data_IF_942894107317
#
_entry.id   IF_942894107317
#
_cell.length_a   1.000
_cell.length_b   1.000
_cell.length_c   1.000
_cell.angle_alpha   90.00
_cell.angle_beta   90.00
_cell.angle_gamma   90.00
#
_symmetry.space_group_name_H-M   'P 1'
#
loop_
_entity.id
_entity.type
_entity.pdbx_description
1 polymer ?
#
# COMPACT_ATOMS: atom_id res chain seq x y z
N UNK A 1 -16.83 14.45 2.84
CA UNK A 1 -15.84 13.33 3.04
C UNK A 1 -14.66 14.13 3.70
N UNK A 2 -14.18 13.89 5.37
CA UNK A 2 -13.12 14.64 5.81
C UNK A 2 -12.40 14.43 5.27
N UNK A 3 -10.76 15.24 5.87
CA UNK A 3 -9.97 15.54 5.24
C UNK A 3 -9.08 14.31 5.02
N UNK A 4 -7.85 13.77 4.28
CA UNK A 4 -7.13 12.47 4.48
C UNK A 4 -5.91 13.17 4.29
N UNK A 5 -5.05 12.04 5.08
CA UNK A 5 -3.41 12.25 5.31
C UNK A 5 -3.57 11.43 4.52
N UNK A 6 -2.01 11.43 3.87
CA UNK A 6 -1.36 10.36 3.37
C UNK A 6 -0.21 9.53 4.04
N UNK A 7 0.06 8.57 4.80
CA UNK A 7 0.79 8.12 5.36
C UNK A 7 1.64 7.14 4.59
N UNK A 8 2.97 7.16 4.28
CA UNK A 8 3.83 6.33 4.05
C UNK A 8 5.01 6.20 5.43
N UNK A 9 4.73 4.52 5.40
CA UNK A 9 5.75 4.02 6.49
C UNK A 9 7.14 4.24 5.22
N UNK A 10 7.88 4.52 6.44
CA UNK A 10 9.82 4.03 5.64
C UNK A 10 10.85 3.48 6.60
N UNK A 11 11.78 2.49 6.38
CA UNK A 11 12.66 1.48 6.42
C UNK A 11 13.89 2.17 6.39
N UNK A 12 14.80 2.69 6.86
CA UNK A 12 16.40 2.87 6.30
C UNK A 12 17.19 1.64 6.02
N UNK A 13 16.59 0.44 6.56
CA UNK A 13 17.12 -0.85 6.69
C UNK A 13 15.54 -2.10 6.62
N UNK A 14 16.02 -2.97 5.59
CA UNK A 14 14.83 -3.99 5.75
C UNK A 14 14.85 -5.12 5.51
N UNK A 15 14.35 -6.51 5.31
CA UNK A 15 14.82 -7.52 4.88
C UNK A 15 15.19 -7.92 3.14
N UNK A 16 15.06 -7.01 2.45
CA UNK A 16 14.91 -6.59 1.04
C UNK A 16 16.16 -5.83 1.25
N UNK A 17 16.24 -4.87 1.41
CA UNK A 17 17.68 -3.95 1.11
C UNK A 17 18.33 -3.73 2.24
N UNK A 18 19.53 -4.02 1.97
CA UNK A 18 20.34 -3.11 3.47
C UNK A 18 20.17 -1.76 3.63
N UNK A 19 19.55 -1.46 2.40
CA UNK A 19 19.21 0.36 2.34
C UNK A 19 17.77 0.45 2.41
N UNK A 20 17.09 -0.64 3.04
CA UNK A 20 15.89 -0.34 3.02
C UNK A 20 14.60 0.46 2.07
N UNK A 21 14.23 1.29 2.57
CA UNK A 21 13.25 2.13 1.52
C UNK A 21 14.09 3.55 0.91
N UNK A 22 14.91 3.22 1.05
CA UNK A 22 16.00 4.30 0.56
C UNK A 22 17.18 4.17 -0.87
N UNK A 23 16.45 2.66 -1.25
CA UNK A 23 17.71 1.77 -2.31
C UNK A 23 17.15 2.49 -3.69
N UNK A 24 18.25 2.66 -3.99
CA UNK A 24 17.88 3.00 -5.57
C UNK A 24 16.81 3.18 -6.54
N UNK A 25 16.12 3.77 -7.29
CA UNK A 25 14.45 3.52 -8.10
C UNK A 25 15.16 4.53 -9.05
N UNK A 26 15.06 4.51 -10.33
CA UNK A 26 15.34 5.16 -11.18
C UNK A 26 16.34 6.06 -11.18
N UNK A 27 16.32 7.30 -11.58
CA UNK A 27 17.00 8.74 -10.52
C UNK A 27 17.08 8.97 -9.17
N UNK A 28 16.30 8.07 -8.28
CA UNK A 28 15.74 8.68 -7.27
C UNK A 28 15.95 7.16 -5.88
N UNK A 29 15.48 7.61 -4.74
CA UNK A 29 15.16 6.40 -4.34
C UNK A 29 13.08 6.28 -4.20
N UNK A 30 13.29 4.64 -3.73
CA UNK A 30 11.65 4.15 -3.50
C UNK A 30 10.98 5.20 -3.04
N UNK A 31 11.64 5.56 -1.87
CA UNK A 31 10.61 6.63 -0.93
C UNK A 31 10.51 7.71 -1.42
N UNK A 32 11.35 8.33 -2.08
CA UNK A 32 11.04 9.77 -2.73
C UNK A 32 10.62 9.60 -4.34
N UNK A 33 10.44 8.70 -4.61
CA UNK A 33 9.62 8.11 -5.55
C UNK A 33 8.08 8.04 -5.21
N UNK A 34 7.72 7.19 -4.01
CA UNK A 34 6.67 7.20 -3.43
C UNK A 34 6.01 8.55 -3.33
N UNK A 35 7.06 9.15 -2.29
CA UNK A 35 6.28 10.59 -2.14
C UNK A 35 6.39 12.09 -3.24
N UNK A 36 6.93 11.38 -4.76
CA UNK A 36 6.56 12.04 -5.34
C UNK A 36 5.14 12.09 -6.09
N UNK A 37 4.91 10.53 -6.40
CA UNK A 37 3.91 9.94 -6.65
C UNK A 37 2.26 10.73 -5.71
N UNK A 38 2.69 10.30 -4.67
CA UNK A 38 1.65 11.19 -3.21
C UNK A 38 1.49 12.51 -3.63
N UNK A 39 2.63 13.34 -3.82
CA UNK A 39 2.57 15.00 -4.27
C UNK A 39 0.94 15.01 -5.70
N UNK A 40 1.56 14.10 -6.37
CA UNK A 40 0.25 14.52 -6.98
C UNK A 40 -1.13 13.90 -7.07
N UNK A 41 -1.84 13.45 -5.98
CA UNK A 41 -2.68 13.44 -5.42
C UNK A 41 -3.02 14.53 -4.79
N UNK A 42 -4.66 15.05 -5.38
CA UNK A 42 -5.26 16.24 -5.25
C UNK A 42 -5.83 16.24 -4.13
N UNK A 43 -6.28 17.35 -3.44
CA UNK A 43 -7.16 16.85 -2.08
C UNK A 43 -6.94 16.56 -1.30
N UNK A 44 -5.73 16.06 -1.15
CA UNK A 44 -4.65 15.31 0.31
C UNK A 44 -4.60 16.77 1.44
N UNK A 45 -4.59 16.58 2.07
CA UNK A 45 -4.68 17.71 3.86
C UNK A 45 -3.09 17.11 3.79
N UNK A 46 -2.61 16.71 3.90
CA UNK A 46 -0.79 16.54 4.37
C UNK A 46 -0.29 14.34 3.70
N UNK A 47 0.75 15.00 3.45
CA UNK A 47 1.78 14.20 3.59
C UNK A 47 2.71 13.59 4.36
N UNK A 48 2.26 12.30 5.53
CA UNK A 48 3.78 12.20 6.47
C UNK A 48 4.42 11.12 5.93
N UNK A 49 5.64 11.07 6.11
CA UNK A 49 6.55 10.07 6.06
C UNK A 49 6.71 9.38 7.87
N UNK A 50 6.39 8.04 8.30
CA UNK A 50 6.65 7.65 9.39
C UNK A 50 7.64 7.27 9.67
N UNK A 51 9.33 7.23 10.17
CA UNK A 51 10.29 6.00 10.10
C UNK A 51 10.78 6.22 11.90
N UNK A 52 11.76 5.63 12.05
CA UNK A 52 13.03 6.46 13.26
C UNK A 52 13.99 6.75 12.78
N UNK A 53 14.68 6.82 11.78
CA UNK A 53 15.48 7.12 10.83
C UNK A 53 15.83 8.44 10.98
N UNK A 54 16.89 9.04 11.27
CA UNK A 54 17.21 10.57 10.68
C UNK A 54 17.27 10.50 9.62
N UNK A 55 18.05 9.72 8.68
CA UNK A 55 18.25 10.35 7.40
C UNK A 55 17.23 9.97 6.37
N UNK A 56 15.70 9.64 7.25
CA UNK A 56 14.54 9.86 6.35
C UNK A 56 14.13 11.18 6.62
N UNK A 57 14.27 11.48 8.05
CA UNK A 57 14.32 12.61 8.56
C UNK A 57 14.20 13.83 7.79
N UNK A 58 15.80 13.56 7.20
CA UNK A 58 16.52 15.03 6.67
C UNK A 58 15.78 14.78 5.04
N UNK A 59 15.84 13.84 4.64
CA UNK A 59 15.33 13.58 3.37
C UNK A 59 13.53 14.14 2.96
N UNK A 60 12.71 13.79 3.90
CA UNK A 60 11.44 14.63 4.37
C UNK A 60 11.34 16.02 4.55
N UNK A 61 12.73 16.79 5.18
CA UNK A 61 13.13 18.32 4.97
C UNK A 61 13.05 18.38 3.55
N UNK A 62 14.11 17.80 2.83
CA UNK A 62 14.41 18.21 1.67
C UNK A 62 13.34 17.94 0.44
N UNK A 63 12.37 17.02 0.79
CA UNK A 63 11.03 16.78 -0.06
C UNK A 63 10.45 17.60 0.21
N UNK A 64 10.04 18.21 0.86
CA UNK A 64 8.72 19.33 1.75
C UNK A 64 7.81 18.84 2.23
N UNK A 65 8.16 17.31 2.87
CA UNK A 65 6.74 16.84 3.43
C UNK A 65 7.10 16.71 4.81
N UNK A 66 5.89 16.05 5.73
CA UNK A 66 5.87 16.33 7.34
C UNK A 66 6.21 14.56 7.44
N UNK A 67 7.03 14.75 8.48
CA UNK A 67 7.74 14.05 9.21
C UNK A 67 7.06 13.29 10.49
N UNK A 68 6.79 12.40 10.84
CA UNK A 68 6.36 11.59 12.29
C UNK A 68 6.84 10.64 12.60
N UNK A 69 7.40 11.11 13.40
CA UNK A 69 8.93 9.86 14.47
C UNK A 69 7.94 8.77 15.00
N UNK A 70 8.59 7.82 15.07
CA UNK A 70 8.15 6.73 15.50
C UNK A 70 9.26 5.76 16.39
N UNK A 71 9.14 5.00 17.99
CA UNK A 71 9.42 4.19 18.15
C UNK A 71 10.39 2.82 17.16
N UNK A 72 11.28 2.55 16.98
CA UNK A 72 12.46 1.70 16.57
C UNK A 72 11.55 0.21 16.98
N UNK A 73 10.94 -0.71 15.74
CA UNK A 73 10.37 -2.14 16.09
C UNK A 73 9.38 -1.88 16.84
N UNK A 74 8.48 -0.77 16.11
CA UNK A 74 6.76 -0.70 16.69
C UNK A 74 6.36 -1.67 16.40
N UNK A 75 5.16 -2.21 16.75
CA UNK A 75 4.49 -2.95 16.00
C UNK A 75 3.37 -2.37 15.73
N UNK A 76 2.92 -2.92 14.31
CA UNK A 76 1.72 -2.78 13.18
C UNK A 76 0.91 -2.31 13.88
N UNK A 77 -0.03 -2.76 14.68
CA UNK A 77 -1.21 -2.85 15.29
C UNK A 77 -1.22 -1.40 16.33
N UNK A 78 0.16 -0.99 17.41
CA UNK A 78 0.55 0.18 17.97
C UNK A 78 0.73 0.97 16.95
N UNK A 79 1.30 0.90 16.43
CA UNK A 79 1.74 1.88 15.03
C UNK A 79 0.28 2.82 14.47
N UNK A 80 -0.85 1.55 14.04
CA UNK A 80 -1.96 2.28 13.51
C UNK A 80 -3.08 2.51 14.83
N UNK A 81 -2.75 2.03 16.11
CA UNK A 81 -3.36 2.62 17.20
C UNK A 81 -2.56 4.24 17.47
N UNK A 82 -1.46 4.46 17.30
CA UNK A 82 -0.75 5.77 17.95
C UNK A 82 -1.60 6.48 16.64
N UNK A 83 -1.73 5.99 15.19
CA UNK A 83 -1.69 7.46 13.86
C UNK A 83 -3.52 7.62 14.12
N UNK A 84 -4.05 6.74 14.32
CA UNK A 84 -6.13 6.59 14.84
C UNK A 84 -5.90 7.35 15.33
N UNK A 85 -5.19 7.63 16.98
CA UNK A 85 -5.68 8.15 17.68
C UNK A 85 -5.34 9.97 17.29
N UNK A 86 -4.42 9.94 16.73
CA UNK A 86 -3.59 11.53 16.29
C UNK A 86 -4.46 12.25 14.95
N UNK A 87 -5.16 11.28 14.38
CA UNK A 87 -6.09 11.58 12.86
C UNK A 87 -7.60 11.19 13.46
N UNK A 88 -7.98 11.30 14.31
CA UNK A 88 -9.17 10.34 15.14
C UNK A 88 -10.42 11.12 14.07
N UNK A 89 -10.46 11.99 13.57
CA UNK A 89 -11.83 12.59 13.17
C UNK A 89 -11.37 12.60 11.39
N UNK A 90 -10.43 11.97 11.01
CA UNK A 90 -9.53 12.23 9.34
C UNK A 90 -9.54 10.64 8.64
N UNK A 91 -9.59 10.74 7.65
CA UNK A 91 -8.93 9.53 7.16
C UNK A 91 -7.16 9.45 6.74
N UNK A 92 -6.84 8.13 7.01
CA UNK A 92 -5.72 8.19 6.82
C UNK A 92 -5.46 6.73 5.44
N UNK A 93 -4.65 7.39 4.70
CA UNK A 93 -4.26 6.25 3.30
C UNK A 93 -3.06 6.53 3.56
N UNK A 94 -2.48 4.98 3.80
CA UNK A 94 -1.14 4.00 3.97
C UNK A 94 -0.81 3.78 2.63
N UNK A 95 0.15 3.95 2.27
CA UNK A 95 0.95 3.41 1.11
C UNK A 95 1.87 3.59 1.22
N UNK A 96 2.92 2.10 0.47
CA UNK A 96 4.36 1.54 0.74
C UNK A 96 4.84 1.78 0.05
N UNK A 97 6.19 2.47 0.52
CA UNK A 97 7.24 2.59 -0.78
C UNK A 97 7.39 1.59 -1.69
N UNK A 98 7.15 0.18 -0.74
CA UNK A 98 7.52 -1.42 -1.89
C UNK A 98 6.65 -1.22 -2.64
N UNK A 99 5.52 -0.36 -3.13
CA UNK A 99 4.73 -0.69 -4.03
C UNK A 99 4.82 0.07 -4.98
N UNK A 100 5.66 0.55 -5.93
CA UNK A 100 6.23 1.49 -6.56
C UNK A 100 5.21 1.96 -7.38
N UNK A 101 4.54 1.22 -8.27
CA UNK A 101 3.48 0.91 -9.36
C UNK A 101 1.95 1.61 -9.32
N UNK A 102 1.63 1.48 -8.06
CA UNK A 102 0.11 2.00 -7.41
C UNK A 102 0.82 3.36 -7.22
N UNK A 103 0.97 3.96 -8.18
CA UNK A 103 1.32 5.85 -8.60
C UNK A 103 0.26 6.87 -8.00
N UNK A 104 0.75 7.86 -8.32
CA UNK A 104 -0.46 9.14 -8.59
C UNK A 104 -1.65 8.98 -8.71
N UNK A 105 -1.91 8.76 -9.85
CA UNK A 105 -3.13 8.56 -10.69
C UNK A 105 -3.97 7.40 -10.06
N UNK A 106 -3.22 6.54 -9.80
CA UNK A 106 -3.66 5.32 -9.03
C UNK A 106 -4.55 5.81 -8.07
N UNK A 107 -3.43 6.27 -6.38
CA UNK A 107 -4.10 6.56 -5.71
C UNK A 107 -5.18 7.62 -5.71
N UNK A 108 -5.22 8.56 -6.63
CA UNK A 108 -6.52 9.40 -6.80
C UNK A 108 -7.60 9.50 -6.91
N UNK A 109 -7.92 7.86 -8.19
CA UNK A 109 -8.97 6.79 -8.21
C UNK A 109 -9.35 6.06 -7.26
N UNK A 110 -8.32 5.32 -6.79
CA UNK A 110 -8.87 4.98 -5.10
C UNK A 110 -9.86 5.49 -4.48
N UNK A 111 -9.32 6.82 -4.24
CA UNK A 111 -9.69 7.72 -2.94
C UNK A 111 -10.77 7.93 -3.53
N UNK A 112 -11.25 8.51 -4.87
CA UNK A 112 -12.42 8.76 -5.47
C UNK A 112 -13.67 7.15 -5.78
N UNK A 113 -12.84 6.19 -6.00
CA UNK A 113 -13.84 5.56 -5.69
C UNK A 113 -14.20 4.89 -4.71
N UNK A 114 -13.46 4.98 -3.32
CA UNK A 114 -13.78 4.75 -1.99
C UNK A 114 -15.03 6.14 -1.72
N UNK A 115 -14.58 7.18 -1.88
CA UNK A 115 -15.73 8.62 -1.56
C UNK A 115 -17.12 7.85 -2.36
N UNK A 116 -17.27 7.37 -3.44
CA UNK A 116 -18.67 7.15 -4.11
C UNK A 116 -19.31 5.77 -3.11
N UNK A 117 -18.09 4.96 -2.67
CA UNK A 117 -18.96 3.50 -2.05
C UNK A 117 -18.79 4.21 -0.50
N UNK A 118 -18.48 5.48 0.26
CA UNK A 118 -17.82 5.30 1.27
C UNK A 118 -19.89 5.04 2.76
N UNK A 119 -20.78 5.03 2.03
CA UNK A 119 -21.84 4.91 2.79
C UNK A 119 -22.33 3.06 3.18
N UNK A 120 -21.57 2.87 2.27
CA UNK A 120 -21.56 0.88 2.14
C UNK A 120 -20.38 0.54 2.90
N UNK A 121 -19.45 1.07 2.49
CA UNK A 121 -18.13 0.38 2.75
C UNK A 121 -17.44 1.76 4.03
N UNK A 122 -16.43 0.88 4.82
CA UNK A 122 -16.03 1.86 6.25
C UNK A 122 -14.25 1.71 5.57
N UNK A 123 -14.27 1.44 4.91
CA UNK A 123 -12.56 1.47 4.20
C UNK A 123 -12.53 0.87 2.85
N UNK A 124 -10.93 0.63 2.76
CA UNK A 124 -10.96 0.63 1.44
C UNK A 124 -9.68 -0.25 1.28
N UNK A 125 -9.49 -1.01 0.54
CA UNK A 125 -7.79 -1.95 0.25
C UNK A 125 -7.64 -2.35 -1.26
N UNK A 126 -6.50 -1.88 -1.68
CA UNK A 126 -6.08 -2.20 -3.40
C UNK A 126 -6.03 -3.95 -2.87
N UNK A 127 -6.42 -4.31 -4.00
CA UNK A 127 -6.22 -6.01 -3.94
C UNK A 127 -5.92 -6.54 -5.86
N UNK A 128 -6.01 -8.18 -5.47
CA UNK A 128 -6.04 -8.22 -7.23
C UNK A 128 -6.91 -9.33 -7.02
N UNK A 129 -7.54 -10.26 -8.43
CA UNK A 129 -8.26 -10.94 -8.48
C UNK A 129 -7.61 -12.42 -8.98
N UNK A 130 -7.00 -13.12 -8.36
CA UNK A 130 -6.14 -14.09 -8.38
C UNK A 130 -7.22 -15.67 -9.04
N UNK A 131 -6.99 -15.84 -10.07
CA UNK A 131 -7.97 -16.99 -10.57
C UNK A 131 -6.96 -18.27 -10.99
N UNK A 132 -6.14 -18.51 -9.90
CA UNK A 132 -4.92 -19.59 -9.97
C UNK A 132 -5.57 -20.65 -9.15
N UNK A 133 -4.45 -22.08 -9.02
CA UNK A 133 -5.66 -23.17 -8.07
C UNK A 133 -4.38 -22.94 -6.56
N UNK A 134 -5.47 -22.93 -5.53
CA UNK A 134 -4.84 -22.29 -4.08
C UNK A 134 -5.08 -23.38 -3.42
N UNK A 135 -4.16 -23.97 -2.57
CA UNK A 135 -4.24 -25.21 -1.35
C UNK A 135 -3.85 -24.79 -0.32
N UNK A 136 -4.89 -25.05 1.10
CA UNK A 136 -4.05 -24.56 2.17
C UNK A 136 -4.02 -26.44 3.09
N UNK A 137 -2.80 -26.29 3.53
CA UNK A 137 -2.58 -27.95 4.30
C UNK A 137 -3.64 -29.09 3.28
N UNK A 138 -3.25 -29.17 2.48
CA UNK A 138 -3.44 -30.09 1.46
C UNK A 138 -5.11 -30.21 0.79
N UNK A 139 -5.24 -29.34 0.73
CA UNK A 139 -7.18 -29.54 0.49
C UNK A 139 -6.70 -27.89 -0.54
N UNK A 140 -7.53 -28.13 -1.54
CA UNK A 140 -7.95 -27.21 -2.43
C UNK A 140 -9.10 -25.91 -1.78
N UNK A 141 -8.58 -24.76 -1.96
CA UNK A 141 -9.73 -23.64 -1.39
C UNK A 141 -10.57 -23.07 -2.65
N UNK A 142 -10.17 -23.42 -3.92
CA UNK A 142 -11.18 -22.77 -4.67
C UNK A 142 -11.89 -23.01 -6.00
N UNK A 143 -11.12 -24.75 -5.55
CA UNK A 143 -11.82 -25.59 -6.73
C UNK A 143 -12.22 -27.45 -6.28
N UNK A 144 -12.78 -28.03 -7.10
CA UNK A 144 -12.90 -29.38 -6.74
C UNK A 144 -11.95 -30.20 -6.96
N UNK A 145 -10.82 -30.56 -6.00
CA UNK A 145 -9.73 -31.51 -6.57
C UNK A 145 -9.95 -33.08 -6.72
N UNK A 146 -11.53 -32.92 -6.40
CA UNK A 146 -11.98 -34.54 -6.93
C UNK A 146 -12.13 -35.11 -8.80
N UNK A 147 -12.01 -33.99 -9.21
CA UNK A 147 -11.94 -33.24 -10.92
C UNK A 147 -10.57 -34.20 -11.48
N UNK A 148 -10.87 -34.96 -11.85
CA UNK A 148 -9.37 -35.16 -13.21
C UNK A 148 -8.98 -34.35 -13.55
N UNK A 149 -9.64 -32.92 -14.02
CA UNK A 149 -9.43 -31.65 -14.53
C UNK A 149 -10.28 -30.75 -14.14
N UNK A 150 -9.62 -29.80 -13.46
CA UNK A 150 -10.70 -28.56 -13.57
C UNK A 150 -9.95 -27.50 -14.22
N UNK A 151 -10.83 -26.94 -15.89
CA UNK A 151 -10.33 -25.50 -16.35
C UNK A 151 -10.61 -24.46 -15.25
N UNK A 152 -9.23 -23.61 -15.75
CA UNK A 152 -8.98 -22.55 -15.05
C UNK A 152 -9.75 -21.62 -15.04
N UNK A 153 -10.59 -21.56 -16.04
CA UNK A 153 -12.35 -20.51 -16.36
C UNK A 153 -13.20 -21.02 -15.24
N UNK A 154 -13.06 -21.94 -14.58
CA UNK A 154 -14.33 -22.29 -13.42
C UNK A 154 -13.92 -22.64 -12.67
N UNK A 155 -12.18 -22.10 -11.91
CA UNK A 155 -11.92 -22.22 -10.52
C UNK A 155 -12.42 -20.82 -10.27
N UNK A 156 -12.77 -20.56 -8.90
CA UNK A 156 -12.97 -19.81 -8.16
C UNK A 156 -12.27 -18.90 -7.75
N UNK A 157 -12.27 -16.92 -8.03
CA UNK A 157 -11.22 -16.61 -7.84
C UNK A 157 -10.67 -16.28 -6.57
N UNK A 158 -9.85 -15.75 -5.75
CA UNK A 158 -9.60 -15.42 -4.57
C UNK A 158 -9.16 -14.25 -4.89
N UNK A 159 -9.26 -13.25 -3.40
CA UNK A 159 -9.18 -11.82 -3.43
C UNK A 159 -7.52 -11.98 -2.51
N UNK A 160 -6.32 -11.57 -3.04
CA UNK A 160 -5.15 -11.13 -2.74
C UNK A 160 -5.30 -9.51 -2.33
N UNK A 161 -5.08 -9.23 -1.05
CA UNK A 161 -5.00 -8.00 -0.69
C UNK A 161 -3.46 -7.83 -0.89
N UNK A 162 -2.97 -6.38 -1.37
CA UNK A 162 -1.76 -6.00 -1.81
C UNK A 162 -1.08 -4.89 -1.19
N UNK A 163 -0.26 -4.10 -0.92
CA UNK A 163 0.45 -3.22 -0.36
C UNK A 163 0.31 -2.07 -1.04
N UNK A 164 -0.38 -1.39 -2.38
CA UNK A 164 -0.60 -0.49 -3.13
C UNK A 164 -1.06 0.46 -1.98
N UNK A 165 -2.63 0.55 -1.13
CA UNK A 165 -2.93 1.34 -0.34
C UNK A 165 -4.22 0.65 0.58
N UNK A 166 -4.42 1.42 1.50
CA UNK A 166 -5.12 1.34 2.75
C UNK A 166 -6.18 2.51 2.88
N UNK A 167 -7.40 2.67 2.74
CA UNK A 167 -7.66 3.85 3.19
C UNK A 167 -8.72 3.42 4.51
N UNK A 168 -8.65 4.18 5.79
CA UNK A 168 -9.57 4.09 6.68
C UNK A 168 -9.66 5.23 7.46
N UNK A 169 -10.78 5.65 8.11
CA UNK A 169 -11.03 6.67 9.66
C UNK A 169 -10.13 5.77 10.49
N UNK A 170 -9.81 7.61 11.18
CA UNK A 170 -8.45 7.43 11.71
C UNK A 170 -8.78 6.61 13.27
N UNK A 171 -10.61 7.19 13.88
CA UNK A 171 -11.10 6.11 14.59
C UNK A 171 -11.34 4.94 14.92
N UNK A 172 -11.46 4.60 13.79
CA UNK A 172 -11.03 2.70 13.06
C UNK A 172 -9.71 2.45 13.12
N UNK A 173 -9.13 2.57 12.91
CA UNK A 173 -7.52 2.96 12.66
C UNK A 173 -7.28 2.69 14.17
N UNK A 174 -7.68 3.44 15.52
CA UNK A 174 -7.22 3.47 16.26
C UNK A 174 -7.68 2.12 17.26
N UNK A 175 -9.53 1.99 16.96
CA UNK A 175 -10.22 0.90 17.52
C UNK A 175 -9.62 -0.38 17.05
N UNK A 176 -9.04 -0.49 15.82
CA UNK A 176 -8.91 -2.00 15.38
C UNK A 176 -7.51 -2.38 15.12
N UNK A 177 -6.79 -1.52 15.77
CA UNK A 177 -5.31 -1.72 15.29
C UNK A 177 -4.95 -2.31 14.23
N UNK A 178 -5.67 -2.13 13.42
CA UNK A 178 -5.18 -2.34 11.74
C UNK A 178 -6.07 -1.54 10.72
N UNK A 179 -5.30 -1.64 9.49
CA UNK A 179 -5.89 -0.41 8.60
C UNK A 179 -7.03 -0.81 7.82
N UNK A 180 -7.39 -2.08 8.32
CA UNK A 180 -8.97 -2.48 7.65
C UNK A 180 -10.19 -2.57 8.64
N UNK A 181 -11.42 -2.17 8.02
CA UNK A 181 -12.91 -2.14 8.82
C UNK A 181 -13.11 -3.63 8.50
N UNK A 182 -14.40 -3.83 8.75
CA UNK A 182 -15.41 -4.99 8.35
C UNK A 182 -16.40 -4.23 7.10
N UNK A 183 -16.40 -3.55 6.47
CA UNK A 183 -16.98 -3.88 5.02
C UNK A 183 -15.55 -2.89 4.36
N UNK A 184 -14.40 -3.36 3.95
CA UNK A 184 -13.82 -2.68 3.41
C UNK A 184 -14.42 -2.97 1.43
N UNK A 185 -13.97 -1.76 0.96
CA UNK A 185 -14.51 -1.83 -0.61
C UNK A 185 -12.94 -2.21 -1.14
N UNK A 186 -13.16 -3.38 -2.07
CA UNK A 186 -11.51 -3.80 -2.59
C UNK A 186 -11.93 -3.09 -3.67
N UNK A 187 -10.92 -2.54 -3.86
CA UNK A 187 -10.04 -1.39 -5.10
C UNK A 187 -9.20 -2.77 -5.64
N UNK A 188 -9.84 -3.13 -6.96
CA UNK A 188 -9.17 -4.28 -7.57
C UNK A 188 -8.36 -3.57 -9.03
N UNK A 189 -6.77 -3.80 -9.02
CA UNK A 189 -5.49 -3.50 -9.65
C UNK A 189 -5.55 -4.39 -10.32
N UNK A 190 -4.73 -4.01 -11.39
CA UNK A 190 -3.81 -4.96 -12.35
C UNK A 190 -2.83 -5.53 -11.67
N UNK A 191 -2.13 -6.57 -12.51
CA UNK A 191 -0.82 -7.14 -12.49
C UNK A 191 0.45 -6.43 -11.79
N UNK A 192 0.57 -5.13 -12.53
CA UNK A 192 1.74 -4.13 -12.80
C UNK A 192 0.99 -3.54 -11.25
N UNK A 193 0.09 -3.01 -11.07
CA UNK A 193 -0.03 -1.76 -9.73
C UNK A 193 -0.20 -2.70 -8.66
N UNK A 194 -0.35 -4.21 -8.69
CA UNK A 194 -0.03 -5.10 -7.41
C UNK A 194 1.26 -5.68 -7.14
N UNK A 195 2.42 -5.27 -8.11
CA UNK A 195 3.88 -5.84 -8.02
C UNK A 195 4.07 -4.87 -5.97
N UNK A 196 4.89 -5.99 -5.77
CA UNK A 196 5.58 -5.59 -4.41
C UNK A 196 6.80 -5.70 -4.14
N UNK A 197 7.78 -4.70 -3.94
CA UNK A 197 9.30 -5.32 -3.62
C UNK A 197 9.01 -6.33 -2.26
N UNK A 198 9.85 -7.39 -2.27
CA UNK A 198 9.61 -8.13 -1.46
C UNK A 198 10.98 -9.11 -1.46
N UNK A 199 11.65 -9.11 -2.55
CA UNK A 199 13.05 -9.69 -2.34
C UNK A 199 14.12 -9.04 -2.70
N UNK A 200 15.23 -9.16 -2.81
CA UNK A 200 16.52 -8.07 -3.44
C UNK A 200 16.24 -8.05 -4.28
N UNK A 201 16.22 -9.42 -5.35
CA UNK A 201 16.34 -9.98 -6.56
C UNK A 201 15.28 -9.03 -7.47
N UNK A 202 14.13 -8.37 -6.81
CA UNK A 202 13.44 -7.81 -7.68
C UNK A 202 13.09 -6.24 -7.69
N UNK A 203 14.18 -5.75 -6.91
CA UNK A 203 14.82 -4.21 -7.62
C UNK A 203 15.09 -4.38 -8.90
N UNK A 204 15.95 -5.31 -9.47
CA UNK A 204 16.90 -5.41 -10.27
C UNK A 204 15.38 -5.32 -11.95
N UNK A 205 14.74 -5.88 -11.51
CA UNK A 205 13.32 -6.45 -12.44
C UNK A 205 12.39 -4.98 -12.15
N UNK A 206 12.57 -4.87 -11.04
CA UNK A 206 11.34 -3.04 -10.93
C UNK A 206 12.23 -1.60 -11.68
N UNK A 207 13.54 -2.19 -11.32
CA UNK A 207 14.23 -0.85 -12.44
C UNK A 207 14.07 -0.91 -13.91
N UNK A 208 14.02 -2.20 -14.86
CA UNK A 208 13.33 -2.46 -15.57
C UNK A 208 11.97 -2.12 -16.20
N UNK A 209 11.31 -2.44 -15.53
CA UNK A 209 10.03 -2.96 -15.53
C UNK A 209 9.72 -0.85 -15.21
N UNK A 210 10.36 0.23 -14.36
CA UNK A 210 9.97 1.50 -14.27
C UNK A 210 10.33 2.39 -15.64
N UNK A 211 11.45 1.73 -16.28
CA UNK A 211 11.26 2.45 -17.94
C UNK A 211 10.72 2.41 -18.82
N UNK A 212 9.57 1.41 -18.93
CA UNK A 212 8.55 0.92 -19.65
C UNK A 212 7.54 1.67 -18.84
N UNK A 213 7.57 1.84 -17.47
CA UNK A 213 6.02 2.26 -17.16
C UNK A 213 5.98 4.09 -17.64
N UNK A 214 7.02 4.45 -17.42
CA UNK A 214 7.12 5.80 -17.36
C UNK A 214 7.24 6.72 -18.89
N UNK A 215 7.53 5.63 -19.36
CA UNK A 215 7.09 5.80 -20.96
C UNK A 215 5.56 5.64 -21.72
N UNK A 216 4.43 4.91 -20.84
CA UNK A 216 2.86 5.01 -20.63
C UNK A 216 2.85 6.14 -19.95
N UNK A 217 3.32 6.94 -19.28
CA UNK A 217 2.46 8.50 -18.49
C UNK A 217 2.39 9.44 -19.18
#
# INVERSE_FOLDING_TARGET
MNEINIIIPALEKNKYSEYGDLVSFGETTLLEWKISQAKKVDGIKNIYVTSSSNLIKNLCKKNNVKFLRRKPKISLDKLHRLLGKKFKNEYLLWTNPTAPFFAGKDIYDFIIKFKKNSKKNDSAVTCLKEQEYFYYKNKSLNFDSSKKTVSRNKIKSLVKITGGAYLIKGSLAYQNGILLGKKPYFYYTNWLQSLELKTTKQIHLFHGLLENYLKQQ
#
